data_IF_009164087824
#
_entry.id   IF_009164087824
#
_cell.length_a   1.000
_cell.length_b   1.000
_cell.length_c   1.000
_cell.angle_alpha   90.00
_cell.angle_beta   90.00
_cell.angle_gamma   90.00
#
_symmetry.space_group_name_H-M   'P 1'
#
loop_
_entity.id
_entity.type
_entity.pdbx_description
1 polymer ?
#
# COMPACT_ATOMS: atom_id res chain seq x y z
N UNK A 1 -15.77 -23.03 0.64
CA UNK A 1 -15.79 -21.98 0.13
C UNK A 1 -15.71 -21.09 1.31
N UNK A 2 -14.70 -20.16 0.98
CA UNK A 2 -14.09 -19.41 2.59
C UNK A 2 -14.92 -17.78 2.21
N UNK A 3 -15.59 -17.13 3.09
CA UNK A 3 -16.18 -16.03 3.34
C UNK A 3 -15.42 -14.99 3.45
N UNK A 4 -14.02 -15.16 4.29
CA UNK A 4 -12.76 -14.68 4.47
C UNK A 4 -12.24 -13.92 2.96
N UNK A 5 -11.86 -12.37 3.12
CA UNK A 5 -10.75 -12.06 2.33
C UNK A 5 -9.52 -12.43 2.31
N UNK A 6 -9.04 -12.84 1.25
CA UNK A 6 -7.56 -13.72 0.94
C UNK A 6 -6.26 -12.79 0.52
N UNK A 7 -6.87 -11.37 -0.02
CA UNK A 7 -5.86 -10.19 -0.16
C UNK A 7 -6.56 -9.03 -0.11
N UNK A 8 -5.70 -8.75 0.58
CA UNK A 8 -5.82 -7.24 1.13
C UNK A 8 -4.97 -6.07 0.35
N UNK A 9 -5.22 -5.28 0.26
CA UNK A 9 -4.33 -4.10 -0.75
C UNK A 9 -4.26 -2.60 0.54
N UNK A 10 -3.36 -2.48 0.92
CA UNK A 10 -3.23 -1.27 1.90
C UNK A 10 -2.39 -0.47 1.40
N UNK A 11 -2.89 1.01 0.52
CA UNK A 11 -1.99 2.11 0.05
C UNK A 11 -1.10 2.77 1.27
N UNK A 12 -0.25 2.90 1.30
CA UNK A 12 0.80 3.44 2.39
C UNK A 12 1.34 5.30 1.79
N UNK A 13 1.23 5.75 2.61
CA UNK A 13 2.53 7.10 2.29
C UNK A 13 2.94 7.48 3.01
N UNK A 14 3.09 7.08 4.12
CA UNK A 14 4.23 7.10 5.25
C UNK A 14 3.97 7.82 6.44
N UNK A 15 2.71 8.35 6.25
CA UNK A 15 2.10 9.03 7.45
C UNK A 15 1.61 8.41 8.32
N UNK A 16 1.64 8.64 9.61
CA UNK A 16 1.20 8.32 10.55
C UNK A 16 -0.16 7.68 10.69
N UNK A 17 -1.40 8.09 9.79
CA UNK A 17 -2.35 7.32 9.59
C UNK A 17 -2.48 6.03 8.73
N UNK A 18 -1.43 6.18 7.55
CA UNK A 18 -1.22 5.43 6.87
C UNK A 18 -0.56 4.13 7.76
N UNK A 19 0.41 4.31 8.74
CA UNK A 19 1.09 3.30 9.18
C UNK A 19 -0.07 2.74 10.11
N UNK A 20 -0.80 2.97 10.67
CA UNK A 20 -1.98 3.08 11.65
C UNK A 20 -2.84 2.09 11.17
N UNK A 21 -3.23 2.46 9.81
CA UNK A 21 -4.44 1.60 8.70
C UNK A 21 -3.17 0.28 8.51
N UNK A 22 -2.23 0.50 8.34
CA UNK A 22 -1.19 -0.93 8.09
C UNK A 22 -1.40 -1.60 9.14
N UNK A 23 -0.98 -0.99 10.64
CA UNK A 23 -1.22 -2.06 11.55
C UNK A 23 -2.73 -2.69 11.88
N UNK A 24 -3.73 -2.16 11.81
CA UNK A 24 -4.87 -2.31 11.51
C UNK A 24 -5.19 -3.80 10.69
N UNK A 25 -4.68 -3.81 9.39
CA UNK A 25 -4.49 -4.64 8.33
C UNK A 25 -3.72 -5.55 8.37
N UNK A 26 -2.89 -5.63 9.16
CA UNK A 26 -2.32 -6.90 9.64
C UNK A 26 -2.51 -7.67 10.73
N UNK A 27 -3.24 -6.98 11.96
CA UNK A 27 -4.26 -7.55 12.93
C UNK A 27 -5.34 -8.50 12.09
N UNK A 28 -6.04 -7.51 11.12
CA UNK A 28 -7.10 -8.35 10.65
C UNK A 28 -6.67 -9.54 9.52
N UNK A 29 -5.52 -9.07 8.90
CA UNK A 29 -4.78 -10.30 7.66
C UNK A 29 -4.61 -11.52 8.41
N UNK A 30 -3.92 -11.49 10.18
CA UNK A 30 -3.48 -12.41 11.22
C UNK A 30 -4.78 -13.39 11.42
N UNK A 31 -5.94 -12.47 11.73
CA UNK A 31 -6.97 -13.56 12.21
C UNK A 31 -7.75 -14.11 11.23
N UNK A 32 -7.39 -13.49 10.01
CA UNK A 32 -8.43 -14.11 8.77
C UNK A 32 -7.26 -14.82 7.76
N UNK A 33 -6.26 -15.01 8.01
CA UNK A 33 -4.81 -15.46 7.06
C UNK A 33 -5.25 -15.38 5.73
N UNK A 34 -5.02 -13.77 5.34
CA UNK A 34 -5.16 -13.00 4.38
C UNK A 34 -3.37 -12.55 4.02
N UNK A 35 -3.41 -12.33 2.65
CA UNK A 35 -2.06 -11.90 2.29
C UNK A 35 -2.47 -10.25 1.96
N UNK A 36 -1.40 -9.51 2.32
CA UNK A 36 -1.07 -8.37 2.30
C UNK A 36 -0.70 -7.33 1.20
N UNK A 37 -0.96 -6.85 0.35
CA UNK A 37 -0.19 -5.94 -0.65
C UNK A 37 0.08 -4.94 -0.05
N UNK A 38 1.07 -4.17 0.20
CA UNK A 38 1.79 -3.05 0.43
C UNK A 38 1.71 -1.62 -0.47
N UNK A 39 1.00 -1.38 -0.64
CA UNK A 39 1.35 -0.19 -1.99
C UNK A 39 1.88 0.73 -1.85
N UNK A 40 2.41 1.57 -2.24
CA UNK A 40 2.73 3.17 -2.72
C UNK A 40 2.90 3.82 -3.44
N UNK A 41 1.56 4.76 -4.19
CA UNK A 41 1.73 5.23 -5.34
C UNK A 41 2.55 6.64 -5.33
N UNK A 42 3.90 6.21 -6.51
CA UNK A 42 4.41 7.48 -6.57
C UNK A 42 3.21 9.09 -7.54
N UNK A 43 3.67 9.83 -6.86
CA UNK A 43 2.24 11.05 -7.77
C UNK A 43 3.19 11.31 -8.96
N UNK A 44 2.28 11.69 -9.49
CA UNK A 44 3.10 11.95 -11.07
C UNK A 44 3.81 13.76 -11.00
N UNK A 45 3.19 14.33 -9.82
CA UNK A 45 4.04 15.25 -9.81
C UNK A 45 5.09 15.49 -9.03
N UNK A 46 5.26 14.57 -8.33
CA UNK A 46 6.37 14.15 -7.89
C UNK A 46 7.44 13.99 -8.28
N UNK A 47 7.24 12.70 -9.30
CA UNK A 47 8.08 12.12 -10.19
C UNK A 47 8.76 13.23 -11.58
N UNK A 48 7.43 13.77 -12.01
CA UNK A 48 8.23 15.30 -12.50
C UNK A 48 9.07 16.11 -11.63
N UNK A 49 8.95 16.20 -10.40
CA UNK A 49 9.89 17.11 -9.77
C UNK A 49 11.36 16.45 -9.50
N UNK A 50 11.17 15.67 -9.81
CA UNK A 50 12.31 14.68 -9.32
C UNK A 50 12.94 14.72 -10.97
N UNK A 51 12.56 14.62 -12.04
CA UNK A 51 13.08 14.53 -12.85
C UNK A 51 13.87 15.34 -13.30
N UNK A 52 13.23 17.10 -13.07
CA UNK A 52 13.78 18.43 -13.21
C UNK A 52 15.58 18.26 -12.38
N UNK A 53 15.26 17.73 -11.29
CA UNK A 53 16.57 17.74 -10.12
C UNK A 53 17.04 16.39 -10.99
N UNK A 54 16.88 15.22 -11.45
CA UNK A 54 17.51 14.22 -11.00
C UNK A 54 17.38 13.22 -12.01
N UNK A 55 16.34 13.63 -12.78
CA UNK A 55 15.72 12.80 -14.12
C UNK A 55 16.45 10.93 -14.02
N UNK A 56 15.53 10.43 -12.80
CA UNK A 56 15.62 9.20 -12.38
C UNK A 56 14.51 8.27 -11.62
N UNK A 57 13.56 8.44 -12.40
CA UNK A 57 11.82 7.87 -12.05
C UNK A 57 12.25 6.07 -11.12
N UNK A 58 13.11 5.36 -12.36
CA UNK A 58 13.17 4.60 -11.94
C UNK A 58 14.05 4.29 -10.57
N UNK A 59 14.70 5.16 -10.18
CA UNK A 59 16.21 4.69 -9.02
C UNK A 59 15.08 5.41 -7.60
N UNK A 60 13.61 6.50 -7.93
CA UNK A 60 13.24 6.72 -7.02
C UNK A 60 12.22 5.70 -7.10
N UNK A 61 11.61 4.79 -8.11
CA UNK A 61 10.73 3.37 -7.60
C UNK A 61 11.44 2.36 -6.86
N UNK A 62 12.88 2.41 -7.05
CA UNK A 62 14.07 1.25 -6.27
C UNK A 62 13.83 1.66 -4.82
N UNK A 63 14.66 3.14 -4.67
CA UNK A 63 14.13 3.42 -3.02
C UNK A 63 12.76 3.54 -2.30
N UNK A 64 11.83 3.27 -3.12
CA UNK A 64 10.50 3.32 -2.22
C UNK A 64 10.47 1.77 -2.20
N UNK A 65 10.79 0.90 -2.91
CA UNK A 65 10.72 -0.46 -2.66
C UNK A 65 11.34 -1.07 -1.84
N UNK A 66 12.72 -0.26 -1.47
CA UNK A 66 13.79 -0.81 -0.66
C UNK A 66 13.30 -0.18 0.80
N UNK A 67 12.53 0.92 0.88
CA UNK A 67 12.00 1.43 2.00
C UNK A 67 10.74 0.29 2.78
N UNK A 68 9.87 0.49 1.68
CA UNK A 68 8.78 -0.71 1.96
C UNK A 68 9.36 -2.23 2.37
N UNK A 69 10.34 -2.72 1.59
CA UNK A 69 11.30 -3.99 1.91
C UNK A 69 11.18 -3.65 3.49
N UNK A 70 12.10 -2.94 3.75
CA UNK A 70 12.63 -2.90 5.16
C UNK A 70 11.67 -2.64 6.13
N UNK A 71 10.64 -1.84 5.77
CA UNK A 71 9.31 -1.68 6.79
C UNK A 71 8.76 -3.31 6.69
N UNK A 72 8.57 -3.99 5.98
CA UNK A 72 8.20 -5.37 5.75
C UNK A 72 9.22 -5.89 6.71
N UNK A 73 10.46 -6.26 6.43
CA UNK A 73 11.36 -6.98 7.55
C UNK A 73 10.78 -6.56 9.48
N UNK A 74 10.52 -5.56 9.45
CA UNK A 74 10.27 -5.51 10.64
C UNK A 74 9.08 -5.83 11.18
N UNK A 75 8.08 -5.96 10.26
CA UNK A 75 6.63 -6.54 10.56
C UNK A 75 6.81 -7.82 10.52
N UNK A 76 7.68 -8.13 10.03
CA UNK A 76 7.48 -9.93 10.10
C UNK A 76 7.30 -10.49 11.64
N UNK A 77 8.25 -9.88 12.17
CA UNK A 77 8.68 -10.31 13.68
C UNK A 77 7.04 -10.49 14.44
N UNK A 78 6.58 -9.34 14.19
CA UNK A 78 5.49 -9.24 14.67
C UNK A 78 4.04 -9.92 14.19
N UNK A 79 4.21 -10.28 13.12
CA UNK A 79 2.52 -10.74 12.51
C UNK A 79 2.85 -11.98 11.74
N UNK A 80 1.99 -12.82 11.58
CA UNK A 80 1.82 -13.71 10.73
C UNK A 80 1.57 -13.79 9.69
N UNK A 81 1.78 -12.99 8.62
CA UNK A 81 1.19 -12.23 7.71
C UNK A 81 2.04 -12.19 6.63
N UNK A 82 1.98 -12.90 4.86
CA UNK A 82 2.78 -12.66 4.25
C UNK A 82 2.12 -11.18 3.35
N UNK A 83 3.47 -10.43 3.30
CA UNK A 83 3.43 -8.96 3.13
C UNK A 83 4.03 -8.82 1.91
N UNK A 84 3.46 -8.19 1.04
CA UNK A 84 4.23 -8.05 -0.38
C UNK A 84 4.30 -6.34 -0.84
N UNK A 85 5.32 -6.09 -1.27
CA UNK A 85 5.65 -4.52 -1.34
C UNK A 85 4.85 -4.74 -3.39
N UNK A 86 4.53 -2.95 -3.43
CA UNK A 86 3.89 -2.71 -4.73
C UNK A 86 4.37 -1.35 -4.85
N UNK A 87 5.17 -1.22 -6.20
CA UNK A 87 5.21 0.42 -5.98
C UNK A 87 4.63 0.89 -7.60
N UNK A 88 4.08 1.76 -7.32
CA UNK A 88 2.85 2.14 -8.63
C UNK A 88 3.55 3.36 -8.81
N UNK A 89 2.91 4.15 -10.15
CA UNK A 89 3.66 5.44 -10.87
C UNK A 89 1.89 5.88 -11.32
N UNK A 90 1.83 7.18 -11.03
CA UNK A 90 0.27 7.85 -11.37
C UNK A 90 -0.26 8.52 -10.64
N UNK A 91 -2.08 8.98 -10.64
CA UNK A 91 -2.60 9.12 -10.40
C UNK A 91 -2.76 8.63 -8.98
N UNK A 92 -3.21 8.86 -7.50
CA UNK A 92 -2.95 7.75 -6.84
C UNK A 92 -4.46 7.12 -6.73
N UNK A 93 -5.54 7.72 -6.72
CA UNK A 93 -6.52 6.56 -6.87
C UNK A 93 -7.10 5.77 -8.07
N UNK A 94 -6.35 6.76 -9.09
CA UNK A 94 -6.64 5.67 -10.39
C UNK A 94 -5.58 4.20 -10.06
N UNK A 95 -4.52 4.41 -10.01
CA UNK A 95 -3.64 3.26 -9.64
C UNK A 95 -4.20 2.71 -8.53
N UNK A 96 -4.24 3.06 -7.30
CA UNK A 96 -4.90 1.98 -6.43
C UNK A 96 -6.02 0.87 -7.20
N UNK A 97 -7.11 1.60 -7.64
CA UNK A 97 -7.97 0.66 -8.63
C UNK A 97 -7.29 -0.44 -9.28
N UNK A 98 -6.33 0.67 -9.93
CA UNK A 98 -5.81 -0.32 -11.27
C UNK A 98 -4.73 -1.78 -10.34
N UNK A 99 -3.95 -1.39 -9.33
CA UNK A 99 -3.67 -2.42 -8.51
C UNK A 99 -4.52 -3.56 -8.09
N UNK A 100 -5.75 -3.08 -7.55
CA UNK A 100 -6.81 -3.95 -6.70
C UNK A 100 -7.04 -4.65 -7.67
N UNK A 101 -7.60 -4.22 -9.10
CA UNK A 101 -7.80 -5.23 -10.26
C UNK A 101 -7.28 -5.97 -10.89
N UNK A 102 -6.10 -5.87 -10.30
CA UNK A 102 -4.90 -6.82 -10.88
C UNK A 102 -4.45 -7.63 -10.00
N UNK A 103 -4.46 -7.66 -8.66
CA UNK A 103 -4.27 -8.28 -8.06
C UNK A 103 -5.25 -9.17 -7.63
N UNK A 104 -6.76 -9.14 -7.97
CA UNK A 104 -7.88 -9.38 -7.54
C UNK A 104 -8.10 -9.23 -5.83
N UNK A 105 -7.95 -8.10 -5.28
CA UNK A 105 -7.94 -8.34 -3.78
C UNK A 105 -9.61 -7.83 -3.32
N UNK A 106 -9.90 -8.65 -2.31
CA UNK A 106 -11.44 -8.87 -1.73
C UNK A 106 -11.06 -7.40 -1.29
N UNK A 107 -10.61 -6.64 -0.24
CA UNK A 107 -10.73 -5.87 0.55
C UNK A 107 -9.40 -4.22 0.65
N UNK A 108 -9.47 -3.15 0.41
CA UNK A 108 -9.02 -2.43 0.30
C UNK A 108 -8.66 -1.40 1.98
N UNK A 109 -7.66 -1.69 2.44
CA UNK A 109 -7.63 -0.83 3.64
C UNK A 109 -6.80 0.33 3.82
N UNK A 110 -7.52 1.93 4.19
CA UNK A 110 -6.17 2.42 3.92
C UNK A 110 -6.51 3.44 4.70
N UNK A 111 -5.55 4.10 5.35
CA UNK A 111 -5.79 5.31 6.25
C UNK A 111 -6.19 6.98 5.31
N UNK A 112 -6.91 7.33 6.13
CA UNK A 112 -7.13 8.76 5.82
C UNK A 112 -6.35 9.83 6.32
N UNK A 113 -6.65 11.13 5.86
CA UNK A 113 -5.88 12.13 6.56
C UNK A 113 -6.71 13.29 6.90
N UNK A 114 -7.13 12.60 8.22
CA UNK A 114 -7.55 13.31 9.00
C UNK A 114 -9.00 13.66 8.80
N UNK A 115 -9.62 13.89 7.63
CA UNK A 115 -10.89 13.82 7.12
C UNK A 115 -11.88 12.95 6.93
N UNK A 116 -12.87 12.37 7.65
CA UNK A 116 -13.19 10.90 7.90
C UNK A 116 -14.07 10.77 6.76
N UNK A 117 -13.92 10.97 5.55
CA UNK A 117 -14.44 10.69 4.65
C UNK A 117 -14.93 9.49 4.34
N UNK A 118 -15.38 9.21 4.49
CA UNK A 118 -15.99 7.94 4.15
C UNK A 118 -16.00 7.29 3.20
N UNK A 119 -15.72 6.61 2.90
CA UNK A 119 -15.23 6.25 2.15
C UNK A 119 -15.30 5.79 1.03
N UNK A 120 -15.79 4.53 0.78
CA UNK A 120 -15.75 4.37 -0.24
C UNK A 120 -15.90 3.62 -1.02
N UNK A 121 -16.48 2.93 -0.84
CA UNK A 121 -17.34 2.04 -0.92
C UNK A 121 -17.07 1.27 -2.19
N UNK A 122 -16.82 1.15 -2.38
CA UNK A 122 -17.22 0.53 -3.18
C UNK A 122 -17.21 0.53 -3.06
#
# INVERSE_FOLDING_TARGET
MSLKPSKILVPIGFSEQSIRALHQALNFAQINQSKVFLLTVLDERSVIQNLFLDDNSHEIKMKIHDKLSGIINDLKDKYSVVIEPIVSQGKIYDQINEVAEMISCDLIIMGTNGSPKKRIKK
#
